data_IF_896280322664
#
_entry.id   IF_896280322664
#
_cell.length_a   1.000
_cell.length_b   1.000
_cell.length_c   1.000
_cell.angle_alpha   90.00
_cell.angle_beta   90.00
_cell.angle_gamma   90.00
#
_symmetry.space_group_name_H-M   'P 1'
#
loop_
_entity.id
_entity.type
_entity.pdbx_description
1 polymer ?
#
# COMPACT_ATOMS: atom_id res chain seq x y z
N UNK A 1 5.73 17.48 3.85
CA UNK A 1 4.69 17.23 3.47
C UNK A 1 4.41 15.86 3.69
N UNK A 2 3.19 15.18 3.08
CA UNK A 2 2.92 13.81 3.21
C UNK A 2 2.24 13.42 2.02
N UNK A 3 2.62 11.71 1.66
CA UNK A 3 1.89 11.18 0.69
C UNK A 3 1.13 9.72 1.51
N UNK A 4 -0.11 9.65 0.72
CA UNK A 4 -0.80 8.09 1.25
C UNK A 4 -0.77 8.10 -0.15
N UNK A 5 0.05 6.74 -0.50
CA UNK A 5 -0.02 5.73 -1.48
C UNK A 5 -0.99 4.72 -1.35
N UNK A 6 -2.54 5.01 -1.67
CA UNK A 6 -3.80 4.39 -2.24
C UNK A 6 -3.72 3.94 -2.96
N UNK A 7 -2.88 3.70 -4.10
CA UNK A 7 -3.44 3.11 -5.39
C UNK A 7 -2.93 1.70 -5.35
N UNK A 8 -3.56 1.29 -6.37
CA UNK A 8 -3.71 -0.52 -6.68
C UNK A 8 -2.25 -0.71 -7.64
N UNK A 9 -1.40 -0.34 -7.58
CA UNK A 9 -0.45 0.01 -9.03
C UNK A 9 -0.04 -1.92 -8.60
N UNK A 10 0.12 -2.44 -10.25
CA UNK A 10 0.36 -3.18 -10.79
C UNK A 10 1.95 -3.73 -10.33
N UNK A 11 2.42 -5.13 -10.06
CA UNK A 11 3.67 -5.70 -9.58
C UNK A 11 4.53 -5.71 -10.82
N UNK A 12 3.40 -6.02 -11.99
CA UNK A 12 4.58 -5.91 -12.93
C UNK A 12 3.89 -5.28 -14.48
N UNK A 13 4.62 -5.29 -15.34
CA UNK A 13 4.25 -4.54 -16.47
C UNK A 13 4.80 -5.29 -18.17
N UNK A 14 4.03 -5.21 -18.85
CA UNK A 14 4.03 -5.69 -20.32
C UNK A 14 5.92 -5.07 -20.25
N UNK A 15 7.02 -5.90 -20.45
CA UNK A 15 8.78 -5.62 -21.00
C UNK A 15 8.19 -5.03 -22.33
N UNK A 16 7.64 -5.47 -23.37
CA UNK A 16 7.92 -4.71 -24.77
C UNK A 16 6.15 -4.30 -25.18
N UNK A 17 5.63 -3.62 -24.76
CA UNK A 17 4.71 -3.26 -25.19
C UNK A 17 3.95 -2.84 -26.44
N UNK A 18 3.30 -3.87 -27.44
CA UNK A 18 2.67 -3.32 -28.65
C UNK A 18 2.07 -2.14 -29.07
N UNK A 19 2.48 -1.18 -29.79
CA UNK A 19 1.60 0.38 -29.95
C UNK A 19 0.72 -0.17 -30.86
N UNK A 20 0.00 -1.27 -30.81
CA UNK A 20 -1.16 -1.93 -32.45
C UNK A 20 -2.10 -2.49 -32.01
N UNK A 21 -2.93 -2.72 -33.12
CA UNK A 21 -3.94 -4.21 -32.78
C UNK A 21 -3.22 -5.29 -32.76
N UNK A 22 -3.13 -5.85 -32.07
CA UNK A 22 -2.94 -7.43 -32.25
C UNK A 22 -3.68 -8.32 -33.07
N UNK A 23 -3.11 -8.73 -34.38
CA UNK A 23 -3.94 -9.85 -34.62
C UNK A 23 -4.03 -10.93 -34.18
N UNK A 24 -5.72 -12.03 -34.38
CA UNK A 24 -5.52 -13.14 -33.48
C UNK A 24 -4.74 -13.96 -33.92
N UNK A 25 -3.99 -14.53 -33.04
CA UNK A 25 -2.98 -15.80 -33.44
C UNK A 25 -3.15 -17.51 -32.77
N UNK A 26 -2.42 -17.81 -33.10
CA UNK A 26 -2.99 -19.51 -31.89
C UNK A 26 -2.20 -19.35 -31.10
N UNK A 27 -1.68 -18.01 -30.33
CA UNK A 27 -1.07 -17.58 -28.99
C UNK A 27 -0.28 -16.80 -28.88
N UNK A 28 -0.75 -15.88 -27.59
CA UNK A 28 0.13 -15.26 -27.38
C UNK A 28 1.32 -15.19 -25.87
N UNK A 29 2.46 -14.86 -26.27
CA UNK A 29 3.73 -14.76 -25.52
C UNK A 29 3.62 -13.68 -24.66
N UNK A 30 3.53 -13.14 -23.41
CA UNK A 30 3.86 -11.88 -22.57
C UNK A 30 4.89 -12.13 -21.63
N UNK A 31 6.29 -11.48 -22.02
CA UNK A 31 6.82 -10.82 -20.77
C UNK A 31 6.61 -9.67 -20.33
N UNK A 32 6.68 -10.37 -18.91
CA UNK A 32 6.16 -9.39 -17.37
C UNK A 32 7.89 -8.31 -17.11
N UNK A 33 8.14 -7.82 -16.80
CA UNK A 33 9.05 -7.17 -16.31
C UNK A 33 8.19 -6.53 -15.39
N UNK A 34 9.25 -6.37 -13.64
CA UNK A 34 8.49 -5.76 -12.63
C UNK A 34 8.02 -4.18 -12.65
N UNK A 35 7.06 -3.69 -12.18
CA UNK A 35 7.06 -2.22 -12.62
C UNK A 35 7.93 -1.92 -10.83
N UNK A 36 8.03 -0.51 -10.94
CA UNK A 36 8.96 0.69 -10.11
C UNK A 36 8.29 0.49 -8.46
N UNK A 37 8.17 0.12 -7.68
CA UNK A 37 7.70 0.46 -6.28
C UNK A 37 7.64 2.19 -6.31
N UNK A 38 6.68 2.56 -6.41
CA UNK A 38 6.70 3.99 -6.37
C UNK A 38 6.97 4.88 -5.03
N UNK A 39 5.86 4.00 -4.03
CA UNK A 39 6.15 4.53 -2.87
C UNK A 39 7.57 4.67 -2.06
N UNK A 40 8.16 3.50 -1.91
CA UNK A 40 9.87 2.93 -2.31
C UNK A 40 10.65 3.75 -2.49
N UNK A 41 10.56 4.24 -4.01
CA UNK A 41 11.35 5.15 -4.40
C UNK A 41 11.02 6.29 -3.80
N UNK A 42 9.47 7.34 -3.79
CA UNK A 42 9.55 8.43 -3.25
C UNK A 42 10.06 8.39 -2.16
N UNK A 43 9.81 7.36 -1.01
CA UNK A 43 10.73 7.75 0.42
C UNK A 43 11.77 8.11 0.29
N UNK A 44 13.10 6.88 -0.35
CA UNK A 44 14.15 7.32 -0.79
C UNK A 44 14.61 8.73 -0.97
N UNK A 45 13.57 9.03 -2.21
CA UNK A 45 14.34 10.34 -2.84
C UNK A 45 13.58 12.23 -1.64
N UNK A 46 12.34 11.40 -0.99
CA UNK A 46 12.16 12.44 -0.07
C UNK A 46 12.53 12.21 1.39
N UNK A 47 12.79 11.83 2.26
CA UNK A 47 13.64 11.28 3.34
C UNK A 47 13.04 12.11 4.96
N UNK A 48 12.39 13.69 4.24
CA UNK A 48 11.81 14.75 5.29
C UNK A 48 10.37 14.60 4.75
N UNK A 49 9.71 13.83 4.44
CA UNK A 49 7.98 13.78 3.80
C UNK A 49 7.45 12.55 4.97
N UNK A 50 6.51 12.54 5.28
CA UNK A 50 5.79 11.49 5.84
C UNK A 50 5.50 10.91 4.60
N UNK A 51 5.32 9.16 4.22
CA UNK A 51 4.95 8.47 3.13
C UNK A 51 4.41 7.51 4.14
N UNK A 52 3.11 6.95 3.61
CA UNK A 52 2.30 6.28 3.74
C UNK A 52 2.08 4.67 3.29
N UNK A 53 2.30 3.56 3.11
CA UNK A 53 1.85 2.65 2.27
C UNK A 53 1.01 2.01 2.77
N UNK A 54 0.24 0.68 1.90
CA UNK A 54 -1.13 0.04 1.99
C UNK A 54 -0.47 -1.68 2.09
N UNK A 55 -0.78 -2.34 3.05
CA UNK A 55 -0.73 -3.61 3.31
C UNK A 55 -1.94 -4.11 2.93
N UNK A 56 -2.33 -5.33 2.23
CA UNK A 56 -3.53 -5.93 2.13
C UNK A 56 -2.78 -7.77 2.08
N UNK A 57 -3.91 -8.07 2.68
CA UNK A 57 -3.77 -9.80 3.70
C UNK A 57 -4.60 -10.83 4.06
N UNK A 58 -4.57 -11.63 3.55
CA UNK A 58 -5.40 -12.72 3.64
C UNK A 58 -5.03 -13.37 5.47
N UNK A 59 -4.98 -12.74 6.28
CA UNK A 59 -4.04 -13.14 7.66
C UNK A 59 -5.08 -12.38 8.74
N UNK A 60 -4.52 -13.51 9.61
CA UNK A 60 -5.13 -12.57 11.40
C UNK A 60 -4.31 -11.25 11.51
N UNK A 61 -4.75 -10.65 12.71
CA UNK A 61 -4.40 -9.25 13.04
C UNK A 61 -2.87 -9.71 13.25
N UNK A 62 -2.70 -10.26 13.92
CA UNK A 62 -1.01 -10.61 14.46
C UNK A 62 -0.09 -10.34 12.87
N UNK A 63 -0.28 -11.19 12.43
CA UNK A 63 0.19 -11.60 11.02
C UNK A 63 0.02 -10.43 10.04
N UNK A 64 -0.76 -9.73 9.65
CA UNK A 64 -0.86 -8.30 9.13
C UNK A 64 0.23 -7.30 9.75
N UNK A 65 0.21 -7.14 11.41
CA UNK A 65 0.85 -6.45 11.83
C UNK A 65 2.21 -6.48 11.25
N UNK A 66 2.76 -7.90 11.21
CA UNK A 66 4.13 -8.14 11.18
C UNK A 66 4.47 -8.33 9.50
N UNK A 67 3.67 -8.20 8.48
CA UNK A 67 3.40 -8.32 6.93
C UNK A 67 3.60 -6.75 6.65
N UNK A 68 2.81 -5.66 7.77
CA UNK A 68 3.12 -4.21 7.46
C UNK A 68 4.22 -4.01 8.23
N UNK A 69 4.94 -4.59 9.07
CA UNK A 69 6.20 -3.92 9.56
C UNK A 69 7.50 -4.13 9.00
N UNK A 70 7.22 -5.59 7.99
CA UNK A 70 8.01 -6.09 6.78
C UNK A 70 8.49 -5.23 5.63
N UNK A 71 7.05 -4.44 5.25
CA UNK A 71 6.74 -3.49 4.18
C UNK A 71 7.18 -2.43 4.41
N UNK A 72 6.87 -2.04 6.01
CA UNK A 72 7.66 -0.54 6.60
C UNK A 72 9.21 -0.38 6.27
N UNK A 73 9.63 -1.25 6.89
CA UNK A 73 11.36 -1.64 6.39
C UNK A 73 11.89 -2.02 5.25
N UNK A 74 11.04 -3.11 4.39
CA UNK A 74 11.44 -2.96 3.33
C UNK A 74 11.32 -1.36 2.08
N UNK A 75 10.21 -0.83 2.32
CA UNK A 75 10.43 0.43 1.60
C UNK A 75 10.45 1.86 2.67
N UNK A 76 11.39 1.33 3.20
CA UNK A 76 11.41 2.60 4.26
C UNK A 76 10.90 3.67 4.08
N UNK A 77 9.10 3.45 4.55
CA UNK A 77 8.19 4.61 4.92
C UNK A 77 8.01 4.82 6.13
N UNK A 78 7.61 6.08 6.48
CA UNK A 78 7.08 6.23 7.91
C UNK A 78 5.99 5.41 8.72
N UNK A 79 5.30 4.94 7.63
CA UNK A 79 3.95 3.68 8.29
C UNK A 79 3.52 3.16 7.10
N UNK A 80 2.98 1.97 7.82
CA UNK A 80 1.95 1.13 6.46
C UNK A 80 0.60 0.71 7.43
N UNK A 81 -0.36 1.26 6.34
CA UNK A 81 -1.43 0.75 7.06
C UNK A 81 -1.96 -0.95 6.47
N UNK A 82 -1.93 -1.23 7.31
CA UNK A 82 -2.61 -2.80 7.20
C UNK A 82 -3.95 -3.43 7.04
N UNK A 83 -4.80 -3.91 6.49
CA UNK A 83 -5.95 -4.02 6.19
C UNK A 83 -6.48 -5.47 5.64
N UNK A 84 -7.31 -6.30 5.95
CA UNK A 84 -7.89 -7.64 5.78
C UNK A 84 -8.23 -7.52 4.18
N UNK A 85 -8.67 -8.83 3.79
CA UNK A 85 -9.25 -8.84 2.55
C UNK A 85 -10.93 -8.73 2.55
N UNK A 86 -11.19 -9.01 4.18
CA UNK A 86 -12.60 -8.70 4.87
C UNK A 86 -13.14 -7.60 4.50
N UNK A 87 -11.92 -6.23 4.38
CA UNK A 87 -12.73 -5.43 4.36
C UNK A 87 -12.88 -4.70 3.12
N UNK A 88 -12.92 -5.31 2.16
CA UNK A 88 -12.94 -5.17 1.31
C UNK A 88 -14.91 -5.30 0.54
N UNK A 89 -15.38 -3.93 -0.02
CA UNK A 89 -16.96 -3.95 0.22
C UNK A 89 -17.28 -3.98 1.13
N UNK A 90 -17.04 -4.05 2.40
CA UNK A 90 -17.72 -3.73 3.98
C UNK A 90 -17.85 -2.32 3.78
N UNK A 91 -19.02 -1.67 4.74
CA UNK A 91 -19.04 -0.53 5.37
C UNK A 91 -18.76 -0.51 6.46
N UNK A 92 -18.27 -1.08 7.36
CA UNK A 92 -16.96 -1.09 8.24
C UNK A 92 -15.98 -1.92 8.07
N UNK A 93 -14.53 -1.27 8.53
CA UNK A 93 -13.44 -1.58 8.41
C UNK A 93 -12.82 -2.20 9.63
N UNK A 94 -11.68 -2.28 9.71
CA UNK A 94 -10.88 -2.67 10.53
C UNK A 94 -9.44 -2.78 10.21
N UNK A 95 -8.18 -1.65 11.07
CA UNK A 95 -7.32 -1.65 10.10
C UNK A 95 -6.03 -1.31 11.00
N UNK A 96 -5.19 -1.75 10.61
CA UNK A 96 -3.97 -1.58 11.78
C UNK A 96 -2.80 -0.54 11.25
N UNK A 97 -2.59 0.92 11.88
CA UNK A 97 -1.67 1.46 11.57
C UNK A 97 -0.59 1.37 12.21
N UNK A 98 0.41 1.30 11.32
CA UNK A 98 1.80 0.76 11.81
C UNK A 98 3.12 1.83 11.26
N UNK A 99 3.29 1.76 13.07
CA UNK A 99 4.63 2.94 12.50
C UNK A 99 5.90 1.96 13.26
N UNK A 100 7.36 2.81 13.19
CA UNK A 100 8.28 2.41 13.50
C UNK A 100 8.31 1.35 15.57
N UNK A 101 7.43 2.20 15.45
CA UNK A 101 7.47 2.15 17.42
C UNK A 101 6.39 1.55 17.55
N UNK A 102 5.21 1.80 16.91
CA UNK A 102 3.93 1.07 17.80
C UNK A 102 2.95 0.86 16.51
N UNK A 103 1.92 0.39 16.49
CA UNK A 103 1.03 -0.22 16.27
C UNK A 103 -0.54 0.24 16.70
N UNK A 104 -1.25 0.62 15.98
CA UNK A 104 -2.60 1.51 16.42
C UNK A 104 -3.71 0.20 15.73
N UNK A 105 -4.88 -0.03 16.21
CA UNK A 105 -6.01 -0.50 15.69
C UNK A 105 -6.87 0.53 15.17
N UNK A 106 -7.60 0.41 14.17
CA UNK A 106 -9.01 1.58 13.65
C UNK A 106 -10.05 0.92 13.35
N UNK A 107 -10.79 1.03 14.11
CA UNK A 107 -12.40 0.13 13.43
C UNK A 107 -13.17 1.34 12.83
N UNK A 108 -14.72 1.33 12.52
CA UNK A 108 -15.54 1.34 12.21
C UNK A 108 -15.79 1.65 10.79
N UNK A 109 -16.71 2.86 10.83
CA UNK A 109 -17.02 2.85 8.88
C UNK A 109 -15.77 3.17 8.01
N UNK A 110 -15.36 3.33 6.76
CA UNK A 110 -14.93 3.87 5.99
C UNK A 110 -14.16 5.45 6.25
N UNK A 111 -14.97 6.14 6.51
CA UNK A 111 -15.11 7.71 7.07
C UNK A 111 -14.47 8.33 8.14
N UNK A 112 -14.72 7.17 9.14
CA UNK A 112 -14.56 7.19 10.68
C UNK A 112 -12.82 6.75 10.54
N UNK A 113 -13.11 5.75 9.89
CA UNK A 113 -11.11 5.25 9.61
C UNK A 113 -10.02 6.09 9.26
N UNK A 114 -10.67 6.79 7.78
CA UNK A 114 -10.35 7.67 7.30
C UNK A 114 -9.71 8.68 7.64
N UNK A 115 -10.63 9.30 8.72
CA UNK A 115 -10.55 10.35 9.47
C UNK A 115 -8.95 10.32 10.38
N UNK A 116 -9.25 8.88 11.18
CA UNK A 116 -8.60 8.64 12.21
C UNK A 116 -6.89 8.61 11.67
N UNK A 117 -7.15 7.67 10.12
CA UNK A 117 -5.77 7.48 9.52
C UNK A 117 -5.23 9.17 9.27
N UNK A 118 -5.86 9.95 8.81
CA UNK A 118 -5.58 11.22 8.77
C UNK A 118 -4.67 12.05 9.85
N UNK A 119 -5.76 11.98 11.11
CA UNK A 119 -5.50 12.47 12.49
C UNK A 119 -3.59 11.82 12.87
N UNK A 120 -3.50 10.68 12.68
CA UNK A 120 -2.15 9.89 12.76
C UNK A 120 -1.17 10.63 11.87
N UNK A 121 -1.46 11.12 10.53
CA UNK A 121 -0.91 11.36 9.54
C UNK A 121 -0.59 12.42 10.04
N UNK A 122 -0.96 13.28 10.57
CA UNK A 122 -0.92 14.74 10.91
C UNK A 122 0.24 15.42 12.04
N UNK A 123 -0.21 14.34 12.75
CA UNK A 123 0.77 13.88 14.10
C UNK A 123 2.30 13.59 13.67
N UNK A 124 2.79 12.82 12.30
CA UNK A 124 3.79 12.66 12.11
C UNK A 124 4.46 13.58 10.94
N UNK A 125 3.55 14.63 10.67
CA UNK A 125 4.28 15.63 9.93
C UNK A 125 4.78 16.88 11.16
N UNK A 126 6.22 17.21 10.73
CA UNK A 126 6.59 17.88 11.49
C UNK A 126 7.01 19.30 11.25
#
# INVERSE_FOLDING_TARGET
DAIIMAAAVSDFRVQNPYLGKLKRSDGLNLELTPTKDLIANFAANHPNSVSIAFALAEETQERLIEIARGKLWDKSVTAVIGNSFEALGSQETLVQFVTKEDSVELTGSKTEVSKSIIELVSKLIK
#
